data_IF_970027418693
#
_entry.id   IF_970027418693
#
_cell.length_a   1.000
_cell.length_b   1.000
_cell.length_c   1.000
_cell.angle_alpha   90.00
_cell.angle_beta   90.00
_cell.angle_gamma   90.00
#
_symmetry.space_group_name_H-M   'P 1'
#
loop_
_entity.id
_entity.type
_entity.pdbx_description
1 polymer ?
#
# COMPACT_ATOMS: atom_id res chain seq x y z
N UNK A 1 10.46 0.50 -25.65
CA UNK A 1 9.56 -0.25 -24.74
C UNK A 1 9.81 0.48 -23.56
N UNK A 2 8.33 0.74 -22.59
CA UNK A 2 8.57 1.18 -21.37
C UNK A 2 9.32 0.94 -20.53
N UNK A 3 10.35 1.43 -19.41
CA UNK A 3 10.98 0.42 -18.52
C UNK A 3 10.01 0.94 -17.26
N UNK A 4 10.37 -0.28 -16.54
CA UNK A 4 9.55 -0.38 -15.39
C UNK A 4 10.75 -1.19 -14.23
N UNK A 5 10.70 -0.19 -12.74
CA UNK A 5 11.29 -0.95 -11.51
C UNK A 5 10.67 -1.37 -11.02
N UNK A 6 10.59 -2.66 -10.48
CA UNK A 6 9.51 -3.45 -9.40
C UNK A 6 10.63 -3.39 -8.31
N UNK A 7 9.90 -2.81 -7.08
CA UNK A 7 10.61 -2.65 -6.07
C UNK A 7 9.72 -3.41 -4.90
N UNK A 8 10.80 -4.53 -4.56
CA UNK A 8 10.16 -5.80 -3.80
C UNK A 8 11.30 -5.58 -2.60
N UNK A 9 10.56 -6.22 -1.45
CA UNK A 9 10.82 -6.06 -0.10
C UNK A 9 10.67 -7.82 0.62
N UNK A 10 11.84 -8.47 1.21
CA UNK A 10 11.84 -9.01 1.72
C UNK A 10 12.67 -9.82 2.49
N UNK A 11 12.58 -8.57 3.79
CA UNK A 11 13.41 -9.18 4.99
C UNK A 11 13.38 -10.65 5.86
N UNK A 12 14.17 -11.33 6.37
CA UNK A 12 13.83 -12.21 7.33
C UNK A 12 13.37 -13.18 6.82
N UNK A 13 11.99 -13.75 7.81
CA UNK A 13 11.05 -14.62 6.99
C UNK A 13 10.41 -14.54 5.58
N UNK A 14 10.88 -13.60 5.18
CA UNK A 14 9.67 -13.21 3.47
C UNK A 14 10.41 -13.61 2.57
N UNK A 15 11.52 -13.82 2.64
CA UNK A 15 12.78 -13.94 1.78
C UNK A 15 12.50 -15.42 1.17
N UNK A 16 11.37 -16.31 1.53
CA UNK A 16 11.06 -17.30 0.55
C UNK A 16 10.10 -17.06 0.07
N UNK A 17 9.28 -16.10 -0.21
CA UNK A 17 8.42 -15.40 -1.58
C UNK A 17 9.16 -15.17 -2.60
N UNK A 18 10.42 -15.33 -2.48
CA UNK A 18 11.01 -14.74 -3.75
C UNK A 18 11.02 -15.32 -4.86
N UNK A 19 11.68 -17.02 -4.71
CA UNK A 19 11.63 -18.16 -5.38
C UNK A 19 10.39 -18.23 -6.26
N UNK A 20 9.07 -18.16 -5.75
CA UNK A 20 8.13 -18.06 -6.57
C UNK A 20 7.64 -16.87 -6.97
N UNK A 21 7.54 -15.76 -6.68
CA UNK A 21 7.66 -14.70 -7.00
C UNK A 21 7.89 -14.12 -8.64
N UNK A 22 9.37 -14.04 -8.69
CA UNK A 22 9.93 -13.68 -9.64
C UNK A 22 9.52 -14.43 -11.36
N UNK A 23 9.47 -15.76 -11.27
CA UNK A 23 8.85 -16.25 -11.98
C UNK A 23 7.40 -16.21 -12.32
N UNK A 24 6.45 -16.19 -11.63
CA UNK A 24 5.35 -15.39 -11.87
C UNK A 24 4.95 -14.04 -12.53
N UNK A 25 5.77 -13.12 -11.89
CA UNK A 25 6.49 -11.74 -12.06
C UNK A 25 5.77 -11.37 -13.36
N UNK A 26 7.78 -12.25 -13.63
CA UNK A 26 8.14 -11.88 -14.88
C UNK A 26 6.88 -12.27 -15.94
N UNK A 27 6.56 -13.43 -15.67
CA UNK A 27 5.78 -13.79 -16.80
C UNK A 27 4.63 -12.73 -16.81
N UNK A 28 3.93 -12.71 -16.09
CA UNK A 28 2.34 -12.06 -15.67
C UNK A 28 2.65 -10.49 -15.63
N UNK A 29 3.01 -9.70 -14.56
CA UNK A 29 3.44 -8.64 -14.38
C UNK A 29 4.05 -7.75 -15.55
N UNK A 30 3.09 -6.69 -16.13
CA UNK A 30 3.40 -5.98 -16.92
C UNK A 30 4.80 -6.26 -18.25
N UNK A 31 4.35 -7.45 -19.31
CA UNK A 31 5.32 -8.13 -20.20
C UNK A 31 5.77 -7.01 -21.03
N UNK A 32 4.85 -6.25 -21.15
CA UNK A 32 5.37 -5.09 -22.50
C UNK A 32 5.62 -4.37 -21.96
N UNK A 33 6.78 -4.42 -20.63
CA UNK A 33 7.32 -3.23 -20.42
C UNK A 33 9.13 -3.89 -19.65
N UNK A 34 10.20 -3.19 -20.03
CA UNK A 34 11.45 -3.61 -20.20
C UNK A 34 11.32 -2.98 -18.39
N UNK A 35 11.98 -4.32 -17.96
CA UNK A 35 11.87 -4.78 -16.10
C UNK A 35 12.89 -5.05 -15.64
N UNK A 36 13.24 -4.33 -14.43
CA UNK A 36 14.00 -4.61 -13.48
C UNK A 36 13.56 -4.95 -12.31
N UNK A 37 13.84 -6.02 -11.47
CA UNK A 37 13.23 -6.14 -10.30
C UNK A 37 14.90 -5.71 -8.88
N UNK A 38 13.90 -4.94 -8.09
CA UNK A 38 14.96 -4.15 -7.27
C UNK A 38 14.52 -5.01 -5.57
N UNK A 39 15.50 -6.17 -5.39
CA UNK A 39 14.65 -6.82 -4.48
C UNK A 39 15.72 -6.25 -3.19
N UNK A 40 14.66 -5.77 -1.89
CA UNK A 40 14.88 -5.02 -0.65
C UNK A 40 15.61 -6.44 0.32
N UNK A 41 16.54 -6.75 1.01
CA UNK A 41 16.65 -8.24 1.53
C UNK A 41 17.51 -8.34 2.55
N UNK A 42 17.91 -8.95 3.92
CA UNK A 42 19.30 -8.55 4.54
C UNK A 42 19.58 -10.01 4.29
N UNK A 43 19.18 -11.28 3.71
CA UNK A 43 19.75 -12.15 2.87
C UNK A 43 21.09 -12.26 2.06
N UNK A 44 21.88 -12.98 2.35
CA UNK A 44 23.56 -13.21 2.17
C UNK A 44 22.77 -13.12 -0.04
N UNK A 45 22.28 -14.20 -0.17
CA UNK A 45 21.96 -14.30 -1.11
C UNK A 45 20.22 -14.73 -1.76
N UNK A 46 19.88 -13.97 -2.83
CA UNK A 46 18.45 -14.92 -3.33
C UNK A 46 18.55 -15.88 -4.14
N UNK A 47 17.65 -16.22 -4.82
CA UNK A 47 17.09 -17.44 -5.95
C UNK A 47 17.22 -16.19 -7.32
N UNK A 48 17.91 -16.64 -8.24
CA UNK A 48 18.19 -15.98 -9.50
C UNK A 48 18.77 -14.62 -9.28
N UNK A 49 19.70 -14.37 -8.38
CA UNK A 49 20.80 -13.27 -8.18
C UNK A 49 21.13 -12.92 -9.54
N UNK A 50 22.33 -13.78 -10.37
CA UNK A 50 22.74 -13.55 -11.16
C UNK A 50 22.00 -13.18 -12.81
N UNK A 51 20.62 -13.27 -12.79
CA UNK A 51 19.30 -12.44 -13.63
C UNK A 51 19.57 -11.28 -13.61
N UNK A 52 19.97 -11.17 -15.10
CA UNK A 52 20.66 -9.95 -15.84
C UNK A 52 19.44 -8.26 -15.22
N UNK A 53 18.00 -9.30 -14.90
CA UNK A 53 16.45 -8.19 -14.63
C UNK A 53 16.63 -8.24 -12.78
N UNK A 54 17.77 -8.40 -12.00
CA UNK A 54 17.46 -8.75 -10.70
C UNK A 54 18.92 -7.82 -10.25
N UNK A 55 17.93 -6.87 -9.27
CA UNK A 55 19.05 -6.40 -8.64
C UNK A 55 19.37 -6.25 -7.31
N UNK A 56 20.20 -7.22 -6.22
CA UNK A 56 19.92 -7.60 -5.00
C UNK A 56 20.76 -6.07 -4.11
N UNK A 57 19.64 -5.44 -3.24
CA UNK A 57 20.19 -4.44 -2.24
C UNK A 57 19.66 -4.98 -0.74
N UNK A 58 21.01 -4.31 0.14
CA UNK A 58 20.98 -4.84 1.56
C UNK A 58 19.90 -4.16 2.10
N UNK A 59 19.29 -4.74 2.72
CA UNK A 59 17.84 -3.89 3.47
C UNK A 59 17.63 -4.63 4.73
N UNK A 60 18.42 -3.97 6.01
CA UNK A 60 18.51 -5.11 7.52
C UNK A 60 16.74 -5.47 7.54
N UNK A 61 16.48 -6.25 8.01
CA UNK A 61 15.81 -6.67 8.86
C UNK A 61 15.02 -5.65 10.05
N UNK A 62 13.61 -5.11 10.16
CA UNK A 62 13.55 -4.48 10.82
C UNK A 62 12.32 -4.90 11.62
N UNK A 63 11.85 -4.61 13.14
CA UNK A 63 10.79 -5.18 13.86
C UNK A 63 10.08 -4.28 13.55
N UNK A 64 8.74 -5.35 13.17
CA UNK A 64 7.39 -4.33 13.36
C UNK A 64 6.93 -3.64 14.34
N UNK A 65 6.49 -2.46 13.75
CA UNK A 65 5.89 -1.88 12.33
C UNK A 65 6.71 -1.18 11.93
N UNK A 66 8.08 -0.78 12.37
CA UNK A 66 8.95 -0.36 11.45
C UNK A 66 9.28 -0.70 10.47
N UNK A 67 9.36 -1.79 9.82
CA UNK A 67 9.78 -2.71 8.48
C UNK A 67 8.55 -1.95 7.31
N UNK A 68 7.45 -1.81 7.81
CA UNK A 68 6.76 -1.48 7.43
C UNK A 68 6.31 0.18 7.18
N UNK A 69 6.83 0.74 8.12
CA UNK A 69 6.47 2.59 8.19
C UNK A 69 7.83 2.92 7.12
N UNK A 70 9.08 2.40 7.38
CA UNK A 70 10.18 2.51 6.52
C UNK A 70 10.47 2.16 5.48
N UNK A 71 9.42 1.37 4.55
CA UNK A 71 9.82 1.03 3.67
C UNK A 71 10.57 1.95 2.08
N UNK A 72 9.86 3.24 2.35
CA UNK A 72 10.26 4.37 1.66
C UNK A 72 11.54 4.77 1.82
N UNK A 73 12.41 4.62 3.06
CA UNK A 73 13.88 5.11 2.96
C UNK A 73 14.30 4.10 2.31
N UNK A 74 14.32 2.88 2.68
CA UNK A 74 14.62 1.63 1.48
C UNK A 74 14.61 2.32 0.08
N UNK A 75 13.20 2.19 -0.56
CA UNK A 75 13.52 3.06 -1.81
C UNK A 75 14.17 4.30 -2.33
N UNK A 76 14.07 5.69 -1.50
CA UNK A 76 14.86 6.55 -1.54
C UNK A 76 16.44 6.49 -1.48
N UNK A 77 16.81 5.48 -1.02
CA UNK A 77 18.27 5.16 -0.99
C UNK A 77 18.89 4.79 -2.08
N UNK A 78 17.86 4.61 -3.28
CA UNK A 78 18.20 4.01 -4.82
C UNK A 78 17.39 4.77 -5.52
N UNK A 79 17.05 5.91 -5.04
CA UNK A 79 16.48 7.07 -5.89
C UNK A 79 17.07 7.83 -7.26
N UNK A 80 18.50 7.66 -6.88
CA UNK A 80 19.07 7.95 -8.04
C UNK A 80 19.62 7.32 -9.18
N UNK A 81 19.26 5.58 -8.91
CA UNK A 81 19.15 4.56 -10.22
C UNK A 81 17.90 4.48 -10.60
N UNK A 82 17.00 4.31 -9.72
CA UNK A 82 15.21 4.43 -10.38
C UNK A 82 14.56 5.51 -10.33
N UNK A 83 15.22 7.03 -10.51
CA UNK A 83 14.73 7.93 -11.49
C UNK A 83 14.95 8.27 -12.69
N UNK A 84 15.34 6.93 -13.35
CA UNK A 84 16.26 6.59 -14.86
C UNK A 84 15.04 6.00 -15.35
N UNK A 85 13.91 4.95 -14.90
CA UNK A 85 12.93 4.50 -15.62
C UNK A 85 11.75 5.36 -15.46
N UNK A 86 11.10 4.62 -16.91
CA UNK A 86 9.75 5.52 -16.67
C UNK A 86 8.96 5.37 -15.55
N UNK A 87 8.34 4.31 -15.27
CA UNK A 87 7.23 3.83 -13.75
C UNK A 87 8.34 2.99 -13.19
N UNK A 88 7.63 3.37 -12.23
CA UNK A 88 8.13 2.24 -10.34
C UNK A 88 7.06 2.22 -10.25
N UNK A 89 6.95 1.07 -9.98
CA UNK A 89 5.72 -0.50 -8.84
C UNK A 89 6.32 -0.76 -7.39
N UNK A 90 5.57 -0.76 -6.26
CA UNK A 90 6.24 -1.49 -5.64
C UNK A 90 4.84 -2.49 -5.51
N UNK A 91 5.51 -3.83 -4.89
CA UNK A 91 4.70 -4.94 -5.04
C UNK A 91 5.08 -5.55 -3.45
N UNK A 92 4.29 -6.36 -2.70
CA UNK A 92 4.27 -7.13 -1.37
C UNK A 92 4.90 -8.22 -1.87
N UNK A 93 5.48 -8.60 -0.70
CA UNK A 93 6.22 -9.89 -0.93
C UNK A 93 5.33 -11.31 -1.43
N UNK A 94 4.47 -11.49 -0.83
CA UNK A 94 3.69 -12.26 -1.00
C UNK A 94 2.42 -12.04 -2.29
N UNK A 95 2.09 -11.09 -3.25
CA UNK A 95 1.48 -11.21 -4.04
C UNK A 95 1.66 -11.97 -5.58
N UNK A 96 1.20 -12.90 -6.33
CA UNK A 96 0.65 -13.70 -6.93
C UNK A 96 -0.21 -13.10 -8.40
N UNK A 97 0.23 -12.97 -9.78
CA UNK A 97 -0.50 -13.04 -10.83
C UNK A 97 -0.93 -14.41 -11.07
N UNK A 98 -2.36 -14.25 -11.31
CA UNK A 98 -3.26 -14.99 -12.03
C UNK A 98 -3.60 -15.36 -13.29
N UNK A 99 -2.98 -13.96 -14.06
CA UNK A 99 -3.16 -13.98 -15.27
C UNK A 99 -2.42 -12.95 -15.82
N UNK A 100 -1.84 -12.83 -16.99
CA UNK A 100 -0.83 -11.32 -17.76
C UNK A 100 -1.65 -9.90 -17.36
N UNK A 101 -0.90 -9.02 -17.12
CA UNK A 101 -1.50 -7.95 -17.01
C UNK A 101 -0.61 -6.68 -17.70
N UNK A 102 -1.36 -6.07 -18.34
CA UNK A 102 -0.89 -5.20 -19.36
C UNK A 102 -0.74 -3.86 -18.86
N UNK A 103 0.29 -2.87 -19.15
CA UNK A 103 0.59 -1.91 -19.34
C UNK A 103 -0.80 -1.14 -19.76
N UNK A 104 -1.95 -0.65 -20.16
CA UNK A 104 -2.82 -0.34 -20.55
C UNK A 104 -3.67 -0.32 -19.45
N UNK A 105 -3.91 -1.50 -18.92
CA UNK A 105 -4.61 -1.62 -17.30
C UNK A 105 -4.18 -1.50 -16.23
N UNK A 106 -3.27 -0.97 -16.37
CA UNK A 106 -2.48 -0.70 -14.69
C UNK A 106 -1.72 0.34 -14.45
N UNK A 107 -1.02 0.91 -15.77
CA UNK A 107 -0.38 2.01 -16.04
C UNK A 107 -1.14 3.70 -15.69
N UNK A 108 -0.71 4.53 -14.92
CA UNK A 108 -1.44 5.80 -15.18
C UNK A 108 -1.55 6.12 -16.45
N UNK A 109 -2.90 7.12 -16.64
CA UNK A 109 -3.00 7.94 -17.58
C UNK A 109 -2.58 9.12 -17.51
N UNK A 110 -1.63 9.88 -18.31
CA UNK A 110 -1.58 11.48 -17.76
C UNK A 110 -2.00 11.89 -18.66
N UNK A 111 -2.58 11.67 -19.87
CA UNK A 111 -4.04 12.78 -20.56
C UNK A 111 -5.11 12.65 -19.82
N UNK A 112 -5.83 11.77 -18.61
CA UNK A 112 -6.21 12.02 -17.33
C UNK A 112 -5.68 12.62 -16.72
N UNK A 113 -4.41 12.92 -16.61
CA UNK A 113 -3.51 13.78 -15.08
C UNK A 113 -3.39 12.90 -14.34
N UNK A 114 -3.03 11.69 -14.27
CA UNK A 114 -2.73 10.66 -13.75
C UNK A 114 -1.32 10.64 -13.82
N UNK A 115 -1.03 10.68 -12.82
CA UNK A 115 1.19 9.83 -12.65
C UNK A 115 1.12 9.15 -11.64
N UNK A 116 0.13 8.54 -10.71
CA UNK A 116 -0.05 7.29 -9.87
C UNK A 116 -0.93 6.46 -10.09
N UNK A 117 -0.66 4.95 -9.27
CA UNK A 117 -1.50 3.89 -9.48
C UNK A 117 -1.50 3.61 -8.30
N UNK A 118 -2.92 3.33 -7.57
CA UNK A 118 -2.95 2.41 -6.23
C UNK A 118 -4.47 1.48 -6.41
N UNK A 119 -4.65 0.46 -5.83
CA UNK A 119 -5.57 -0.39 -5.57
C UNK A 119 -6.61 -0.33 -4.63
N UNK A 120 -7.87 -0.44 -4.66
CA UNK A 120 -8.82 -0.29 -3.78
C UNK A 120 -8.58 -1.66 -2.49
N UNK A 121 -8.91 -1.60 -1.70
CA UNK A 121 -9.07 -2.60 -0.55
C UNK A 121 -10.49 -3.07 -0.84
N UNK A 122 -10.16 -4.84 -0.74
CA UNK A 122 -11.05 -5.35 -1.10
C UNK A 122 -12.53 -5.22 -0.46
N UNK A 123 -12.36 -4.99 1.22
CA UNK A 123 -13.57 -5.02 1.72
C UNK A 123 -14.45 -3.66 2.20
N UNK A 124 -13.65 -2.76 1.42
CA UNK A 124 -14.30 -1.39 1.53
C UNK A 124 -14.47 -0.98 0.08
N UNK A 125 -14.32 -1.56 -1.05
CA UNK A 125 -14.41 -1.52 -2.45
C UNK A 125 -16.20 -0.96 -2.37
N UNK A 126 -16.27 -0.31 -2.75
CA UNK A 126 -17.88 0.54 -2.63
C UNK A 126 -18.65 0.94 -1.64
N UNK A 127 -18.23 0.65 -0.92
CA UNK A 127 -18.88 1.14 0.71
C UNK A 127 -18.70 2.28 1.03
N UNK A 128 -19.25 3.33 1.87
CA UNK A 128 -19.51 4.24 2.13
C UNK A 128 -18.25 5.00 2.82
N UNK A 129 -17.63 5.86 2.62
CA UNK A 129 -16.72 6.10 3.06
C UNK A 129 -16.31 6.83 4.66
N UNK A 130 -17.04 7.02 5.35
CA UNK A 130 -17.58 6.79 6.38
C UNK A 130 -16.80 5.87 7.28
N UNK A 131 -17.30 4.98 6.60
CA UNK A 131 -16.68 3.33 7.43
C UNK A 131 -15.93 3.07 7.17
N UNK A 132 -14.81 3.26 5.90
CA UNK A 132 -13.26 3.37 5.43
C UNK A 132 -12.63 3.29 6.99
N UNK A 133 -11.59 2.95 7.53
CA UNK A 133 -11.10 2.58 8.58
C UNK A 133 -9.87 3.76 8.60
N UNK A 134 -10.00 5.03 7.94
CA UNK A 134 -8.96 5.73 7.83
C UNK A 134 -8.13 6.39 9.23
N UNK A 135 -6.88 6.76 8.99
CA UNK A 135 -6.70 7.41 10.61
C UNK A 135 -7.70 8.67 10.95
N UNK A 136 -8.37 8.78 12.02
CA UNK A 136 -9.70 9.95 12.09
C UNK A 136 -9.03 10.42 13.43
N UNK A 137 -7.84 10.34 14.28
CA UNK A 137 -6.84 10.30 14.96
C UNK A 137 -6.66 12.52 14.60
N UNK A 138 -7.11 13.33 15.14
CA UNK A 138 -6.86 14.69 14.59
C UNK A 138 -4.80 14.92 15.25
N UNK A 139 -4.49 14.25 15.53
CA UNK A 139 -3.13 14.20 15.82
C UNK A 139 -2.25 14.02 15.04
N UNK A 140 -2.40 12.59 14.03
CA UNK A 140 -1.54 12.18 13.04
C UNK A 140 -1.47 12.87 11.30
N UNK A 141 -0.75 12.85 11.08
CA UNK A 141 -0.94 13.42 9.95
C UNK A 141 -1.55 12.80 8.50
N UNK A 142 -1.73 11.53 8.80
CA UNK A 142 -2.40 10.43 8.13
C UNK A 142 -4.11 10.99 8.44
N UNK A 143 -4.81 11.94 9.33
CA UNK A 143 -5.95 12.13 9.84
C UNK A 143 -6.61 12.46 8.94
N UNK A 144 -8.12 11.62 8.00
CA UNK A 144 -8.93 12.32 7.29
C UNK A 144 -10.32 12.18 8.14
N UNK A 145 -11.30 13.59 7.65
CA UNK A 145 -12.36 13.77 8.09
C UNK A 145 -13.15 12.72 8.05
N UNK A 146 -14.67 13.01 8.57
CA UNK A 146 -15.05 12.32 7.71
C UNK A 146 -16.12 12.27 6.82
N UNK A 147 -16.52 13.90 6.24
CA UNK A 147 -16.74 14.38 5.12
C UNK A 147 -15.67 14.76 4.56
N UNK A 148 -15.09 13.70 4.20
CA UNK A 148 -13.65 13.68 3.36
C UNK A 148 -13.06 12.05 3.06
N UNK A 149 -12.29 11.87 1.75
CA UNK A 149 -12.28 10.41 1.11
C UNK A 149 -12.75 9.84 0.60
N UNK A 150 -12.60 9.34 -0.43
CA UNK A 150 -13.25 8.58 -1.59
C UNK A 150 -12.78 7.18 -1.66
N UNK A 151 -11.83 6.51 -1.37
CA UNK A 151 -11.26 5.54 -1.81
C UNK A 151 -10.58 4.90 -0.55
N UNK A 152 -10.62 3.60 0.46
CA UNK A 152 -9.79 3.20 1.05
C UNK A 152 -8.75 2.43 -0.48
N UNK A 153 -7.44 2.22 -0.38
CA UNK A 153 -6.62 2.10 -0.71
C UNK A 153 -5.99 1.11 0.42
N UNK A 154 -4.94 -0.20 -0.93
CA UNK A 154 -4.25 -1.23 0.13
C UNK A 154 -2.60 -0.82 -0.11
N UNK A 155 -1.60 -0.59 0.60
CA UNK A 155 -0.79 -0.43 0.57
C UNK A 155 0.39 -1.79 -0.27
N UNK A 156 -0.54 -3.20 -0.82
CA UNK A 156 0.03 -4.06 -1.41
C UNK A 156 0.76 -3.70 -2.96
N UNK A 157 -0.11 -3.28 -3.30
CA UNK A 157 0.37 -2.73 -4.63
C UNK A 157 0.21 -1.18 -5.18
N UNK A 158 1.56 -0.63 -5.69
CA UNK A 158 1.17 1.02 -5.61
C UNK A 158 1.94 1.45 -6.32
N UNK A 159 2.36 2.45 -7.66
CA UNK A 159 3.23 2.69 -7.90
C UNK A 159 2.87 3.79 -8.94
N UNK A 160 3.50 4.43 -10.27
CA UNK A 160 2.91 5.16 -11.12
C UNK A 160 4.38 5.32 -11.73
N UNK A 161 4.67 6.92 -12.22
CA UNK A 161 5.77 6.76 -13.13
C UNK A 161 7.13 7.82 -12.00
N UNK A 162 8.27 7.69 -12.65
CA UNK A 162 9.25 7.46 -11.75
C UNK A 162 9.21 8.21 -10.46
N UNK A 163 9.25 9.69 -11.52
CA UNK A 163 9.10 10.95 -10.75
C UNK A 163 7.64 10.69 -9.53
N UNK A 164 6.95 10.74 -10.10
CA UNK A 164 6.00 11.07 -9.18
C UNK A 164 5.63 10.31 -8.26
N UNK A 165 6.18 8.80 -8.20
CA UNK A 165 6.23 7.64 -7.20
C UNK A 165 7.48 7.98 -6.54
N UNK A 166 8.49 8.98 -7.24
CA UNK A 166 9.53 8.87 -5.84
C UNK A 166 9.32 10.34 -4.85
N UNK A 167 8.73 11.22 -5.55
CA UNK A 167 8.06 12.19 -5.17
C UNK A 167 7.00 11.98 -3.79
N UNK A 168 6.07 10.70 -3.96
CA UNK A 168 5.24 10.21 -3.00
C UNK A 168 5.85 9.33 -1.81
N UNK A 169 7.21 8.73 -2.05
CA UNK A 169 7.89 8.47 -1.09
C UNK A 169 8.28 9.64 -0.51
N UNK A 170 9.31 10.12 -0.28
CA UNK A 170 9.58 11.07 -0.34
C UNK A 170 8.32 11.74 1.03
N UNK A 171 7.21 11.97 0.57
CA UNK A 171 6.30 12.68 1.23
C UNK A 171 5.82 11.85 2.30
N UNK A 172 5.16 10.01 2.06
CA UNK A 172 5.26 9.55 3.61
C UNK A 172 6.20 9.59 4.00
N UNK A 173 7.39 9.50 4.12
CA UNK A 173 8.85 9.15 4.88
C UNK A 173 8.39 10.51 5.69
N UNK A 174 8.26 12.13 4.91
CA UNK A 174 8.49 13.16 5.94
C UNK A 174 7.13 13.07 6.84
N UNK A 175 6.12 12.50 6.38
CA UNK A 175 5.03 12.63 7.13
C UNK A 175 4.90 11.37 8.33
N UNK A 176 5.65 10.25 7.96
CA UNK A 176 5.71 9.46 8.69
C UNK A 176 6.68 9.90 10.21
N UNK A 177 8.07 10.25 9.35
CA UNK A 177 8.83 11.25 10.50
C UNK A 177 8.46 11.92 11.38
N UNK A 178 7.59 13.15 11.02
CA UNK A 178 6.79 14.04 11.80
C UNK A 178 5.92 13.55 12.70
N UNK A 179 4.92 12.16 12.16
CA UNK A 179 4.28 11.64 13.42
C UNK A 179 4.98 11.08 14.13
N UNK A 180 6.10 10.29 14.01
CA UNK A 180 7.00 9.58 15.03
C UNK A 180 7.82 10.67 15.75
N UNK A 181 8.45 11.76 15.52
CA UNK A 181 8.89 12.91 16.10
C UNK A 181 7.83 13.37 17.28
N UNK A 182 6.51 13.46 17.30
CA UNK A 182 5.33 13.99 17.68
C UNK A 182 4.72 12.66 18.92
N UNK A 183 5.11 11.43 18.63
CA UNK A 183 5.14 10.20 19.63
C UNK A 183 3.46 9.99 18.98
N UNK A 184 3.33 10.02 17.46
CA UNK A 184 2.40 9.31 17.19
C UNK A 184 2.36 8.22 16.07
N UNK A 185 1.71 7.49 16.13
CA UNK A 185 1.62 6.26 14.89
C UNK A 185 0.39 6.29 14.70
N UNK A 186 0.29 6.14 12.83
CA UNK A 186 -0.79 6.28 12.04
C UNK A 186 -1.22 4.97 12.49
N UNK A 187 -3.23 4.56 12.51
CA UNK A 187 -3.99 3.72 12.75
C UNK A 187 -2.98 2.66 11.66
N UNK A 188 -2.85 2.62 11.02
CA UNK A 188 -2.42 1.46 9.68
C UNK A 188 -1.37 1.78 9.14
N UNK A 189 -0.21 2.98 10.30
CA UNK A 189 0.67 2.98 9.33
C UNK A 189 1.20 3.65 8.01
N UNK A 190 1.90 3.08 7.47
CA UNK A 190 2.05 3.60 6.13
C UNK A 190 0.56 3.57 5.27
N UNK A 191 -0.34 2.53 5.29
CA UNK A 191 -1.55 2.53 4.48
C UNK A 191 -2.13 4.13 4.52
N UNK A 192 -2.43 4.09 5.71
CA UNK A 192 -2.79 5.78 6.43
C UNK A 192 -2.31 6.72 5.94
N UNK A 193 -0.77 6.94 5.52
CA UNK A 193 -0.64 7.76 5.21
C UNK A 193 -0.63 7.51 3.54
N UNK A 194 -0.29 7.19 2.92
CA UNK A 194 -1.17 6.82 1.39
C UNK A 194 -2.59 7.25 1.63
N UNK A 195 -3.58 6.69 2.24
CA UNK A 195 -4.90 7.22 1.82
C UNK A 195 -5.48 8.42 2.06
N UNK A 196 -4.26 8.96 2.93
CA UNK A 196 -4.29 10.64 2.91
C UNK A 196 -3.50 11.46 1.96
N UNK A 197 -2.63 10.53 1.32
CA UNK A 197 -2.75 11.32 -0.07
C UNK A 197 -3.74 11.22 -0.95
N UNK A 198 -4.05 9.82 -1.27
CA UNK A 198 -5.57 9.75 -2.23
C UNK A 198 -6.50 10.83 -1.92
N UNK A 199 -6.84 10.65 -0.73
CA UNK A 199 -7.69 12.03 -0.40
C UNK A 199 -7.33 13.37 -0.66
N UNK A 200 -6.11 13.91 -0.76
CA UNK A 200 -5.99 14.97 -0.58
C UNK A 200 -6.03 15.09 -2.18
N UNK A 201 -5.33 14.63 -3.28
CA UNK A 201 -5.28 14.35 -4.44
C UNK A 201 -5.90 13.33 -5.62
N UNK A 202 -7.04 13.10 -5.45
CA UNK A 202 -7.70 11.48 -6.03
C UNK A 202 -7.53 11.64 -7.87
N UNK A 203 -8.00 12.36 -8.26
CA UNK A 203 -7.31 12.78 -9.95
C UNK A 203 -6.08 12.73 -10.17
N UNK A 204 -4.83 12.45 -9.25
CA UNK A 204 -3.66 11.97 -9.65
C UNK A 204 -3.58 10.72 -9.69
N UNK A 205 -4.05 9.86 -9.07
CA UNK A 205 -4.37 8.27 -8.54
C UNK A 205 -5.24 7.96 -10.32
N UNK A 206 -5.16 7.24 -10.74
CA UNK A 206 -5.32 5.43 -11.30
C UNK A 206 -6.05 4.86 -9.94
N UNK A 207 -6.98 4.86 -10.33
CA UNK A 207 -7.81 3.96 -8.74
C UNK A 207 -8.19 2.46 -9.14
N UNK A 208 -7.46 1.26 -9.28
CA UNK A 208 -7.89 -0.04 -9.77
C UNK A 208 -8.62 -0.39 -9.01
N UNK A 209 -9.40 -0.98 -9.42
CA UNK A 209 -11.00 -2.31 -8.28
C UNK A 209 -9.95 -3.27 -7.60
N UNK A 210 -10.35 -3.93 -6.39
CA UNK A 210 -9.64 -5.01 -5.61
C UNK A 210 -8.81 -5.88 -6.35
N UNK A 211 -9.19 -6.61 -7.61
CA UNK A 211 -9.27 -7.74 -8.00
C UNK A 211 -7.42 -7.69 -8.62
N UNK A 212 -6.85 -6.31 -8.45
CA UNK A 212 -5.23 -6.43 -8.51
C UNK A 212 -4.71 -6.52 -7.27
N UNK A 213 -5.23 -6.87 -5.94
CA UNK A 213 -4.82 -7.22 -4.52
C UNK A 213 -6.21 -7.93 -4.06
N UNK A 214 -6.49 -9.05 -4.16
CA UNK A 214 -7.37 -9.90 -3.85
C UNK A 214 -6.70 -11.13 -2.68
N UNK A 215 -6.84 -10.80 -1.36
CA UNK A 215 -6.66 -11.94 -0.51
C UNK A 215 -7.28 -13.32 -1.08
N UNK A 216 -5.89 -14.63 -0.85
CA UNK A 216 -6.66 -15.37 -1.07
C UNK A 216 -7.50 -15.84 -0.23
N UNK A 217 -7.98 -16.02 0.73
CA UNK A 217 -8.74 -16.33 1.81
C UNK A 217 -10.27 -15.49 1.05
N UNK A 218 -10.63 -14.71 0.59
CA UNK A 218 -11.67 -14.04 -0.17
C UNK A 218 -11.81 -13.93 -1.79
N UNK A 219 -11.73 -15.30 -2.33
CA UNK A 219 -11.39 -14.89 -3.92
C UNK A 219 -12.90 -14.71 -4.42
N UNK A 220 -12.75 -14.02 -5.46
CA UNK A 220 -13.84 -12.69 -6.07
C UNK A 220 -13.89 -13.67 -7.46
N UNK A 221 -13.43 -14.25 -8.06
CA UNK A 221 -13.36 -15.44 -9.08
C UNK A 221 -12.68 -14.72 -10.29
N UNK A 222 -12.30 -13.37 -10.00
CA UNK A 222 -11.78 -12.27 -11.39
C UNK A 222 -10.71 -11.46 -11.11
N UNK A 223 -10.18 -12.14 -9.53
CA UNK A 223 -8.82 -11.43 -9.29
C UNK A 223 -7.93 -11.63 -10.72
N UNK A 224 -6.91 -10.42 -10.60
CA UNK A 224 -5.63 -10.54 -11.32
C UNK A 224 -4.63 -10.70 -10.53
N UNK A 225 -4.67 -10.41 -9.12
CA UNK A 225 -3.41 -10.59 -8.12
C UNK A 225 -3.97 -11.00 -6.71
N UNK A 226 -3.42 -11.87 -6.52
CA UNK A 226 -4.05 -12.36 -5.34
C UNK A 226 -2.74 -12.59 -3.88
N UNK A 227 -3.27 -12.37 -3.14
CA UNK A 227 -1.74 -11.67 -1.42
C UNK A 227 -2.14 -13.74 -0.91
N UNK A 228 -1.39 -14.17 -1.13
CA UNK A 228 -1.11 -15.07 -0.78
C UNK A 228 -1.13 -15.15 0.95
N UNK A 229 -1.69 -16.29 1.14
CA UNK A 229 -1.51 -16.21 2.59
C UNK A 229 -0.11 -16.66 3.24
N UNK A 230 0.05 -15.38 4.61
CA UNK A 230 1.81 -15.60 5.27
C UNK A 230 1.84 -16.46 6.15
N UNK A 231 0.35 -17.30 6.63
CA UNK A 231 0.88 -18.38 7.49
C UNK A 231 1.14 -19.97 6.69
N UNK A 232 0.97 -19.73 5.10
CA UNK A 232 1.55 -20.97 4.51
C UNK A 232 3.49 -20.78 4.27
N UNK A 233 3.49 -19.65 4.51
CA UNK A 233 5.52 -19.75 4.79
C UNK A 233 5.92 -19.51 5.81
N UNK A 234 5.52 -18.37 6.82
CA UNK A 234 5.68 -17.90 7.80
C UNK A 234 4.55 -18.13 9.18
N UNK A 235 4.94 -18.46 10.48
CA UNK A 235 4.21 -18.42 11.38
C UNK A 235 3.95 -16.79 11.42
N UNK A 236 2.22 -16.67 11.29
CA UNK A 236 2.00 -15.37 11.97
C UNK A 236 1.17 -15.41 13.33
N UNK A 237 1.15 -16.35 13.91
CA UNK A 237 0.09 -17.15 14.89
C UNK A 237 0.46 -15.79 15.84
N UNK A 238 1.68 -15.42 16.33
CA UNK A 238 2.19 -14.71 17.39
C UNK A 238 1.79 -13.41 17.76
N UNK A 239 0.88 -12.96 16.70
CA UNK A 239 0.83 -11.76 16.56
C UNK A 239 -0.57 -11.01 16.74
N UNK A 240 -1.73 -11.80 16.90
CA UNK A 240 -2.82 -11.56 17.13
C UNK A 240 -3.27 -12.01 18.37
N UNK A 241 -3.61 -10.82 19.23
CA UNK A 241 -3.85 -11.02 20.26
C UNK A 241 -5.19 -11.73 20.59
N UNK A 242 -5.59 -12.50 21.81
CA UNK A 242 -7.12 -13.42 21.68
C UNK A 242 -8.03 -11.82 22.11
N UNK A 243 -9.33 -12.56 21.45
CA UNK A 243 -10.85 -12.00 21.45
C UNK A 243 -11.16 -11.52 23.21
N UNK A 244 -10.77 -10.86 23.93
CA UNK A 244 -11.28 -10.48 25.10
C UNK A 244 -13.00 -10.61 25.07
N UNK A 245 -13.69 -11.83 26.47
CA UNK A 245 -15.19 -11.84 26.06
C UNK A 245 -15.70 -10.35 26.52
N UNK A 246 -16.46 -9.76 25.74
CA UNK A 246 -17.49 -9.03 25.92
C UNK A 246 -18.71 -8.97 26.09
N UNK A 247 -19.49 -8.76 27.43
CA UNK A 247 -20.92 -8.53 28.18
C UNK A 247 -21.90 -8.02 26.72
N UNK A 248 -23.27 -7.94 27.33
CA UNK A 248 -24.14 -7.24 26.14
C UNK A 248 -24.35 -6.10 25.54
N UNK A 249 -23.73 -5.08 27.03
CA UNK A 249 -23.63 -3.44 26.96
C UNK A 249 -22.69 -3.19 25.70
N UNK A 250 -21.40 -3.74 26.34
CA UNK A 250 -20.11 -3.83 25.48
C UNK A 250 -20.22 -4.01 24.01
N UNK A 251 -21.08 -4.97 23.57
CA UNK A 251 -21.46 -5.35 22.43
C UNK A 251 -22.77 -4.48 21.97
N UNK A 252 -23.77 -3.93 22.42
CA UNK A 252 -24.87 -2.80 21.81
C UNK A 252 -24.07 -1.80 21.63
N UNK A 253 -22.81 -1.32 22.51
CA UNK A 253 -22.02 0.05 22.33
C UNK A 253 -21.00 -0.21 21.26
N UNK A 254 -20.37 -1.46 20.69
CA UNK A 254 -19.80 -1.53 19.99
C UNK A 254 -20.62 -1.32 18.62
N UNK A 255 -21.76 -1.80 18.36
CA UNK A 255 -22.52 -1.71 17.47
C UNK A 255 -23.05 -0.44 17.62
N UNK A 256 -23.19 0.52 18.04
CA UNK A 256 -23.64 1.48 18.08
C UNK A 256 -22.22 2.53 17.12
N UNK A 257 -21.13 2.22 17.91
CA UNK A 257 -19.68 2.42 17.36
C UNK A 257 -19.59 2.19 15.99
N UNK A 258 -19.58 1.51 15.66
CA UNK A 258 -19.64 0.78 14.57
C UNK A 258 -20.90 0.84 12.71
N UNK A 259 -21.91 1.17 13.61
CA UNK A 259 -23.16 1.95 12.85
C UNK A 259 -23.70 2.83 12.51
N UNK A 260 -23.39 3.82 13.29
CA UNK A 260 -24.35 4.76 14.05
C UNK A 260 -23.51 6.14 14.04
N UNK A 261 -22.52 6.05 15.04
CA UNK A 261 -21.46 7.09 15.32
C UNK A 261 -20.77 7.81 14.12
N UNK A 262 -20.26 6.68 12.98
CA UNK A 262 -19.80 7.41 11.78
C UNK A 262 -20.63 8.83 11.41
N UNK A 263 -22.54 8.43 11.38
CA UNK A 263 -22.99 9.39 10.81
C UNK A 263 -23.16 10.79 11.71
N UNK A 264 -22.46 10.38 13.22
CA UNK A 264 -22.76 11.97 14.28
C UNK A 264 -21.60 12.62 13.64
N UNK A 265 -19.87 11.93 13.57
CA UNK A 265 -19.13 12.76 13.44
C UNK A 265 -18.76 13.44 11.59
N UNK A 266 -19.36 12.64 10.93
CA UNK A 266 -20.07 13.05 9.68
C UNK A 266 -20.73 14.84 9.89
N UNK A 267 -22.24 14.55 10.50
CA UNK A 267 -22.67 15.74 10.83
C UNK A 267 -21.49 16.69 11.16
N UNK A 268 -20.47 16.14 12.18
CA UNK A 268 -20.02 17.18 13.19
C UNK A 268 -18.83 17.83 12.16
N UNK A 269 -18.27 17.32 11.37
CA UNK A 269 -17.52 17.62 10.67
C UNK A 269 -17.48 18.54 9.36
N UNK A 270 -18.89 18.29 8.83
CA UNK A 270 -19.68 18.93 7.75
C UNK A 270 -20.11 20.31 8.50
N UNK A 271 -20.47 20.49 9.77
CA UNK A 271 -20.99 21.40 10.61
C UNK A 271 -19.52 22.64 10.88
N UNK A 272 -18.72 21.71 10.84
CA UNK A 272 -17.37 22.45 11.49
C UNK A 272 -16.52 22.80 10.54
N UNK A 273 -17.24 22.25 8.86
CA UNK A 273 -16.63 22.74 8.16
C UNK A 273 -15.17 21.94 7.62
N UNK A 274 -14.73 20.89 8.12
CA UNK A 274 -13.28 20.28 8.37
C UNK A 274 -13.36 19.75 7.15
N UNK A 275 -11.89 20.28 6.19
CA UNK A 275 -11.65 20.03 5.61
C UNK A 275 -9.83 19.16 5.20
N UNK A 276 -9.53 18.73 3.85
CA UNK A 276 -8.42 18.44 3.69
C UNK A 276 -7.47 19.32 3.05
N UNK A 277 -6.32 19.80 4.06
CA UNK A 277 -5.67 20.99 3.58
C UNK A 277 -4.58 20.69 2.55
N UNK A 278 -5.00 20.82 1.23
CA UNK A 278 -4.32 20.68 0.27
C UNK A 278 -2.87 21.83 0.00
N UNK A 279 -2.04 20.72 0.92
CA UNK A 279 -0.77 21.42 1.01
C UNK A 279 0.35 20.89 0.16
N UNK A 280 0.10 19.60 -0.78
CA UNK A 280 1.26 19.44 -1.42
C UNK A 280 1.19 19.43 -3.04
N UNK A 281 2.14 19.96 -3.81
CA UNK A 281 2.38 20.07 -5.42
C UNK A 281 2.61 18.23 -5.57
N UNK A 282 2.44 17.40 -5.11
CA UNK A 282 2.97 16.24 -5.94
C UNK A 282 2.63 15.71 -7.23
#
# INVERSE_FOLDING_TARGET
>A
MKTLAILYICTGPYAVFWHDFYPNFKANFLPDCDRIFYVFTDAAHIDYEDAPDVRRIYQKALPWPQSTMLRFDAFLGQADALQGYDYLFFANANLHCTRVIRADELLPDPAAGQSLTAVCHLPYYGKNPIFHPYDRSGKSRASIPYSCGQYYVAGGLNGGTAAAYLALCRELKKRTDEDLQNNVIARFHDESQLNRLVAETPGKFRILPPDYCTPEETPTGHEAILVLQKSRCINVESVKGAAKPQNFVQRKWEAFRLNWLPYLWLARDTLLRRRIDFKNDL
#
